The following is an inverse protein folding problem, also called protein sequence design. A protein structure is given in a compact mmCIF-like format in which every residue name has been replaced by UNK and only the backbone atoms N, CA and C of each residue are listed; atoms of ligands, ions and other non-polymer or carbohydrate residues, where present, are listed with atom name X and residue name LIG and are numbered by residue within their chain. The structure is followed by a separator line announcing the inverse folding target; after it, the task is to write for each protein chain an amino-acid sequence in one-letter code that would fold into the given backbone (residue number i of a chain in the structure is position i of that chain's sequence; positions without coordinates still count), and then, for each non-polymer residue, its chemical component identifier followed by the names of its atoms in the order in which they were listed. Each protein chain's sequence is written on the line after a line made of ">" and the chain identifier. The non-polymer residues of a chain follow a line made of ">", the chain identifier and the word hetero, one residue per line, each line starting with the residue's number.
data_IF_163561062459
#
_entry.id   IF_163561062459
#
_cell.length_a   1.000
_cell.length_b   1.000
_cell.length_c   1.000
_cell.angle_alpha   90.00
_cell.angle_beta   90.00
_cell.angle_gamma   90.00
#
_symmetry.space_group_name_H-M   'P 1'
#
loop_
_entity.id
_entity.type
_entity.pdbx_description
1 polymer ?
#
# COMPACT_ATOMS: atom_id res chain seq x y z
N UNK A 1 -6.35 -32.76 -13.84
CA UNK A 1 -5.26 -32.12 -14.36
C UNK A 1 -5.10 -30.79 -13.71
N UNK A 2 -4.06 -30.03 -13.66
CA UNK A 2 -3.38 -28.95 -12.91
C UNK A 2 -3.29 -29.13 -11.49
N UNK A 3 -1.60 -29.50 -11.15
CA UNK A 3 -1.77 -29.47 -9.41
C UNK A 3 -0.79 -29.04 -9.06
N UNK A 4 0.30 -27.85 -9.79
CA UNK A 4 1.00 -26.95 -9.66
C UNK A 4 1.04 -25.97 -10.49
N UNK A 5 0.10 -24.97 -10.06
CA UNK A 5 0.06 -23.57 -10.19
C UNK A 5 1.06 -23.19 -9.35
N UNK A 6 2.37 -22.95 -10.22
CA UNK A 6 3.46 -21.89 -9.49
C UNK A 6 3.28 -20.75 -9.29
N UNK A 7 2.78 -20.12 -8.32
CA UNK A 7 2.94 -19.47 -7.98
C UNK A 7 4.07 -18.21 -8.19
N UNK A 8 3.59 -16.90 -8.65
CA UNK A 8 4.72 -15.90 -9.36
C UNK A 8 5.12 -15.61 -7.79
N UNK A 9 6.81 -14.80 -8.43
CA UNK A 9 7.67 -14.41 -7.68
C UNK A 9 6.57 -12.95 -6.76
N UNK A 10 5.90 -12.41 -7.45
CA UNK A 10 4.96 -11.56 -6.85
C UNK A 10 3.93 -11.55 -6.14
N UNK A 11 3.15 -13.14 -6.33
CA UNK A 11 2.21 -13.48 -5.45
C UNK A 11 2.90 -13.68 -4.43
N UNK A 12 4.26 -14.62 -4.31
CA UNK A 12 4.60 -14.75 -2.90
C UNK A 12 5.37 -13.72 -2.47
N UNK A 13 5.50 -12.42 -3.25
CA UNK A 13 5.87 -11.53 -1.99
C UNK A 13 4.82 -10.67 -1.26
N UNK A 14 3.28 -11.31 -2.12
CA UNK A 14 2.07 -10.73 -1.03
C UNK A 14 1.33 -11.79 -0.48
N UNK A 15 2.19 -13.02 -0.17
CA UNK A 15 1.82 -13.94 0.86
C UNK A 15 1.63 -13.64 2.46
N UNK A 16 2.32 -12.15 2.95
CA UNK A 16 2.29 -12.07 4.39
C UNK A 16 1.29 -11.14 4.40
N UNK A 17 0.29 -10.97 3.36
CA UNK A 17 -1.20 -10.18 3.51
C UNK A 17 -2.05 -11.12 3.90
N UNK A 18 -2.62 -11.01 4.60
CA UNK A 18 -3.67 -11.96 5.07
C UNK A 18 -5.45 -11.07 4.26
N UNK A 19 -5.34 -11.91 2.80
CA UNK A 19 -6.20 -11.54 1.91
C UNK A 19 -7.88 -11.73 2.24
N UNK A 20 -7.85 -13.25 3.21
CA UNK A 20 -9.49 -12.80 3.81
C UNK A 20 -9.83 -12.05 4.55
N UNK A 21 -8.57 -11.48 5.77
CA UNK A 21 -9.10 -10.31 6.63
C UNK A 21 -9.10 -9.38 5.81
N UNK A 22 -8.79 -9.06 4.35
CA UNK A 22 -8.77 -7.87 3.54
C UNK A 22 -10.14 -7.77 3.03
N UNK A 23 -10.77 -9.20 2.37
CA UNK A 23 -12.13 -9.75 1.78
C UNK A 23 -13.27 -9.24 2.90
N UNK A 24 -13.06 -9.14 4.18
CA UNK A 24 -14.28 -9.28 4.99
C UNK A 24 -14.18 -8.05 5.28
N UNK A 25 -13.06 -7.28 5.50
CA UNK A 25 -13.36 -5.44 5.55
C UNK A 25 -13.61 -4.74 4.29
N UNK A 26 -13.47 -5.42 2.90
CA UNK A 26 -13.81 -4.89 1.67
C UNK A 26 -15.62 -5.12 1.63
N UNK A 27 -15.92 -6.17 2.11
CA UNK A 27 -17.31 -6.55 2.34
C UNK A 27 -18.07 -5.59 2.95
N UNK A 28 -17.57 -5.04 4.65
CA UNK A 28 -17.98 -4.49 5.54
C UNK A 28 -17.88 -3.15 5.12
N UNK A 29 -17.34 -2.88 4.84
CA UNK A 29 -17.01 -1.42 3.81
C UNK A 29 -17.83 -1.48 3.09
N UNK A 30 -18.38 -1.92 2.23
CA UNK A 30 -18.78 -2.05 1.02
C UNK A 30 -18.35 -1.75 -0.37
N UNK A 31 -16.63 -1.60 0.33
CA UNK A 31 -15.88 -1.13 -1.12
C UNK A 31 -15.84 -1.64 -2.76
N UNK A 32 -16.44 -2.82 -2.81
CA UNK A 32 -16.80 -3.63 -4.21
C UNK A 32 -17.76 -3.59 -4.52
N UNK A 33 -18.79 -2.61 -3.87
CA UNK A 33 -20.68 -2.57 -4.29
C UNK A 33 -21.00 -1.94 -5.68
N UNK A 34 -21.14 -2.83 -6.43
CA UNK A 34 -21.22 -2.59 -8.01
C UNK A 34 -20.02 -2.83 -8.54
N UNK A 35 -19.17 -3.45 -8.21
CA UNK A 35 -17.70 -3.58 -8.79
C UNK A 35 -17.48 -4.67 -9.61
N UNK A 36 -17.57 -4.59 -11.06
CA UNK A 36 -17.60 -5.62 -12.06
C UNK A 36 -15.55 -6.29 -12.61
N UNK A 37 -14.90 -5.20 -12.25
CA UNK A 37 -13.33 -5.51 -13.32
C UNK A 37 -12.57 -5.36 -11.60
N UNK A 38 -12.75 -3.97 -11.69
CA UNK A 38 -11.47 -3.23 -10.55
C UNK A 38 -11.55 -3.66 -9.42
N UNK A 39 -11.47 -5.01 -8.33
CA UNK A 39 -11.82 -5.11 -7.00
C UNK A 39 -10.73 -4.08 -6.44
N UNK A 40 -11.24 -4.37 -4.83
CA UNK A 40 -10.33 -3.44 -4.07
C UNK A 40 -8.97 -4.77 -4.14
N UNK A 41 -9.12 -6.11 -3.70
CA UNK A 41 -7.89 -6.59 -3.85
C UNK A 41 -7.17 -6.65 -5.62
N UNK A 42 -7.52 -6.81 -6.44
CA UNK A 42 -6.97 -6.20 -7.86
C UNK A 42 -6.19 -4.95 -7.63
N UNK A 43 -6.80 -3.96 -7.13
CA UNK A 43 -6.55 -2.61 -7.52
C UNK A 43 -5.45 -2.34 -6.18
N UNK A 44 -5.57 -3.30 -5.08
CA UNK A 44 -4.02 -3.02 -3.67
C UNK A 44 -2.94 -3.60 -4.85
N UNK A 45 -3.11 -4.99 -5.26
CA UNK A 45 -2.00 -5.97 -6.11
C UNK A 45 -1.52 -4.56 -6.91
N UNK A 46 -1.92 -4.34 -7.66
CA UNK A 46 -1.29 -3.34 -8.69
C UNK A 46 -1.24 -1.85 -7.97
N UNK A 47 -1.30 -0.97 -6.74
CA UNK A 47 -0.88 -0.67 -6.39
C UNK A 47 0.81 -0.83 -5.69
N UNK A 48 0.70 -2.08 -5.15
CA UNK A 48 2.14 -2.47 -4.46
C UNK A 48 2.75 -3.16 -5.75
N UNK A 49 2.20 -3.49 -7.31
CA UNK A 49 3.50 -4.11 -8.09
C UNK A 49 3.66 -2.20 -8.63
N UNK A 50 2.79 -1.26 -8.46
CA UNK A 50 3.29 -0.15 -9.31
C UNK A 50 4.93 0.53 -8.04
N UNK A 51 4.70 0.12 -6.84
CA UNK A 51 5.28 0.80 -6.22
C UNK A 51 6.90 -0.06 -5.72
N UNK A 52 6.67 -1.30 -6.53
CA UNK A 52 7.74 -2.38 -6.79
C UNK A 52 8.53 -1.79 -8.31
N UNK A 53 7.99 -1.98 -9.24
CA UNK A 53 8.60 -1.31 -9.98
C UNK A 53 8.77 0.03 -10.57
N UNK A 54 8.45 0.64 -9.10
CA UNK A 54 8.92 2.47 -9.37
C UNK A 54 7.73 3.34 -10.76
N UNK A 55 6.88 2.39 -10.62
CA UNK A 55 5.94 2.67 -11.97
C UNK A 55 5.25 4.36 -11.54
N UNK A 56 5.69 5.50 -12.18
CA UNK A 56 5.60 7.13 -12.32
C UNK A 56 4.36 7.34 -12.40
N UNK A 57 3.10 6.82 -13.30
CA UNK A 57 1.86 7.33 -13.73
C UNK A 57 0.89 6.44 -13.95
N UNK A 58 -0.10 7.11 -13.70
CA UNK A 58 -1.66 5.89 -14.19
C UNK A 58 -1.73 5.42 -15.60
N UNK A 59 -0.99 5.93 -16.26
CA UNK A 59 -0.73 6.11 -18.00
C UNK A 59 0.16 4.56 -17.63
N UNK A 60 0.99 4.85 -17.44
CA UNK A 60 2.43 3.77 -16.91
C UNK A 60 2.37 2.60 -16.97
N UNK A 61 1.44 2.88 -15.36
CA UNK A 61 0.32 1.65 -14.57
C UNK A 61 -0.61 1.17 -15.82
N UNK A 62 -1.48 1.79 -16.17
CA UNK A 62 -2.24 0.90 -17.71
C UNK A 62 -1.44 0.22 -18.60
N UNK A 63 -0.31 0.61 -19.00
CA UNK A 63 0.82 -0.03 -19.94
C UNK A 63 0.87 -1.26 -19.53
N UNK A 64 2.06 -1.08 -18.25
CA UNK A 64 1.91 -2.67 -17.50
C UNK A 64 1.12 -3.73 -17.78
N UNK A 65 -0.19 -3.01 -17.75
CA UNK A 65 -1.16 -4.44 -17.70
C UNK A 65 -1.31 -4.99 -19.09
N UNK A 66 -0.18 -4.83 -20.35
CA UNK A 66 0.39 -5.65 -21.17
C UNK A 66 0.60 -7.39 -21.12
N UNK A 67 1.30 -7.16 -19.49
CA UNK A 67 1.59 -8.70 -19.52
C UNK A 67 0.61 -9.48 -19.13
N UNK A 68 0.97 -10.69 -19.51
CA UNK A 68 0.20 -11.31 -19.28
C UNK A 68 0.03 -12.13 -17.56
N UNK A 69 1.19 -11.88 -17.21
CA UNK A 69 1.73 -12.38 -15.76
C UNK A 69 1.57 -11.61 -14.81
N UNK A 70 1.43 -10.37 -15.38
CA UNK A 70 1.13 -9.01 -14.00
C UNK A 70 -0.63 -9.25 -14.20
N UNK A 71 -1.03 -9.60 -15.30
CA UNK A 71 -2.78 -9.84 -15.98
C UNK A 71 -3.12 -10.33 -14.46
N UNK A 72 -2.51 -11.97 -14.67
CA UNK A 72 -2.77 -13.26 -13.48
C UNK A 72 -2.53 -13.10 -12.24
N UNK A 73 -1.48 -12.27 -11.69
CA UNK A 73 -0.96 -11.96 -10.28
C UNK A 73 -2.11 -11.15 -10.09
N UNK A 74 -2.74 -9.87 -10.32
CA UNK A 74 -3.89 -8.98 -10.28
C UNK A 74 -5.23 -9.31 -10.57
N UNK A 75 -5.39 -10.43 -11.01
CA UNK A 75 -6.56 -10.44 -11.65
C UNK A 75 -7.43 -9.85 -12.52
N UNK A 76 -7.10 -9.21 -13.36
CA UNK A 76 -7.11 -8.14 -14.19
C UNK A 76 -7.11 -8.12 -15.61
N UNK A 77 -7.78 -8.52 -16.70
CA UNK A 77 -7.04 -8.29 -17.89
C UNK A 77 -6.89 -7.11 -18.15
N UNK A 78 -7.41 -5.86 -17.90
CA UNK A 78 -7.31 -4.98 -18.58
C UNK A 78 -8.11 -3.66 -17.93
N UNK A 79 -7.61 -2.34 -18.04
CA UNK A 79 -8.38 -1.24 -17.46
C UNK A 79 -8.07 -0.23 -17.92
N UNK A 80 -9.00 1.38 -18.10
CA UNK A 80 -8.77 2.12 -18.18
C UNK A 80 -8.15 3.34 -17.38
N UNK A 81 -7.14 4.21 -17.76
CA UNK A 81 -6.70 5.37 -17.12
C UNK A 81 -7.58 6.05 -15.80
N UNK A 82 -9.00 6.33 -16.73
CA UNK A 82 -9.77 6.92 -16.14
C UNK A 82 -10.70 5.82 -14.96
N UNK A 83 -10.70 4.36 -14.98
CA UNK A 83 -11.00 4.23 -13.79
C UNK A 83 -9.87 3.74 -13.00
N UNK A 84 -8.97 3.66 -13.12
CA UNK A 84 -7.62 3.78 -12.14
C UNK A 84 -7.88 4.62 -11.86
N UNK A 85 -7.92 6.23 -12.14
CA UNK A 85 -8.41 7.38 -11.15
C UNK A 85 -9.59 7.14 -10.69
N UNK A 86 -10.38 6.80 -11.11
CA UNK A 86 -11.86 6.73 -9.74
C UNK A 86 -11.47 5.93 -8.91
N UNK A 87 -10.90 5.14 -9.28
CA UNK A 87 -10.54 3.83 -8.32
C UNK A 87 -9.70 4.25 -7.37
N UNK A 88 -8.60 5.23 -7.48
CA UNK A 88 -7.14 5.99 -6.46
C UNK A 88 -8.54 6.83 -5.89
N UNK A 89 -9.40 7.38 -6.07
CA UNK A 89 -9.73 8.85 -5.55
C UNK A 89 -11.03 8.22 -4.63
N UNK A 90 -11.51 6.80 -4.76
CA UNK A 90 -12.58 6.20 -3.98
C UNK A 90 -12.24 5.35 -2.88
N UNK A 91 -10.65 4.74 -2.81
CA UNK A 91 -9.95 4.39 -2.07
C UNK A 91 -9.88 5.03 -0.63
N UNK A 92 -10.58 4.15 0.40
CA UNK A 92 -10.42 4.30 1.59
C UNK A 92 -9.16 4.53 1.98
N UNK A 93 -8.70 5.57 2.55
CA UNK A 93 -6.95 5.06 3.59
C UNK A 93 -7.27 4.18 4.65
N UNK A 94 -8.32 3.70 5.42
CA UNK A 94 -8.76 3.56 6.36
C UNK A 94 -7.88 1.66 6.11
N UNK A 95 -8.24 1.25 4.61
CA UNK A 95 -7.89 -0.11 4.07
C UNK A 95 -5.88 -0.45 4.01
N UNK A 96 -5.73 0.85 3.98
CA UNK A 96 -4.21 0.64 3.80
C UNK A 96 -3.27 0.80 5.34
N UNK A 97 -4.18 1.45 6.01
CA UNK A 97 -4.08 1.87 7.80
C UNK A 97 -4.25 0.48 8.01
N UNK A 98 -5.03 0.01 7.93
CA UNK A 98 -5.41 -1.46 8.27
C UNK A 98 -4.40 -2.97 7.94
N UNK A 99 -4.58 -2.82 7.40
CA UNK A 99 -3.37 -3.42 6.39
C UNK A 99 -1.75 -3.49 6.72
N UNK A 100 -1.16 -2.40 6.91
CA UNK A 100 -0.21 -1.76 7.65
C UNK A 100 -0.13 -2.19 8.86
N UNK A 101 -0.99 -2.05 9.80
CA UNK A 101 -1.19 -2.32 11.20
C UNK A 101 -1.01 -4.01 10.94
N UNK A 102 -1.64 -4.67 10.56
CA UNK A 102 -1.88 -6.17 10.46
C UNK A 102 -0.64 -6.89 9.84
N UNK A 103 0.29 -6.35 9.28
CA UNK A 103 1.57 -6.51 8.89
C UNK A 103 2.38 -6.54 10.09
N UNK A 104 2.06 -4.84 10.97
CA UNK A 104 3.26 -4.95 11.89
C UNK A 104 3.14 -5.96 13.19
N UNK A 105 1.59 -6.28 13.22
CA UNK A 105 1.24 -6.92 14.95
C UNK A 105 1.95 -8.44 14.03
N UNK A 106 1.96 -9.25 12.95
CA UNK A 106 2.62 -9.93 12.22
C UNK A 106 4.01 -10.17 13.07
N UNK A 107 5.09 -9.01 12.82
CA UNK A 107 6.23 -9.01 12.95
C UNK A 107 6.10 -9.24 14.12
N UNK A 108 5.49 -7.89 14.93
CA UNK A 108 5.18 -8.34 16.63
C UNK A 108 4.96 -9.17 17.15
N UNK A 109 4.15 -10.49 16.57
CA UNK A 109 4.13 -12.04 16.86
C UNK A 109 5.11 -12.73 16.91
N UNK A 110 6.17 -12.51 15.72
CA UNK A 110 7.40 -13.25 15.40
C UNK A 110 8.61 -13.13 16.00
N UNK A 111 8.37 -11.75 16.42
CA UNK A 111 9.46 -10.94 17.19
C UNK A 111 9.71 -10.72 18.58
N UNK A 112 8.38 -11.65 19.02
CA UNK A 112 8.17 -11.00 20.71
C UNK A 112 9.05 -11.58 21.64
N UNK A 113 9.48 -13.22 21.16
CA UNK A 113 10.62 -14.08 21.77
C UNK A 113 12.14 -13.83 21.78
N UNK A 114 12.73 -13.26 20.68
CA UNK A 114 13.93 -12.50 20.57
C UNK A 114 14.32 -11.71 21.26
N UNK A 115 13.65 -10.47 21.83
CA UNK A 115 13.81 -9.07 22.63
C UNK A 115 13.56 -9.50 24.13
N UNK A 116 15.33 -9.98 24.29
CA UNK A 116 15.61 -9.44 25.81
C UNK A 116 16.43 -8.05 25.85
N UNK A 117 16.35 -7.35 24.95
CA UNK A 117 16.99 -5.94 25.16
C UNK A 117 15.85 -4.99 24.37
N UNK A 118 15.89 -3.86 25.14
CA UNK A 118 14.99 -2.70 24.20
C UNK A 118 15.01 -2.25 22.84
N UNK A 119 14.44 -2.76 22.68
CA UNK A 119 14.68 -2.41 20.58
C UNK A 119 14.88 -1.06 20.56
N UNK A 120 15.86 -0.43 19.87
CA UNK A 120 15.94 0.65 19.41
C UNK A 120 15.03 1.46 18.51
N UNK A 121 14.35 2.89 18.67
CA UNK A 121 13.17 3.26 17.84
C UNK A 121 14.10 4.20 17.46
N UNK A 122 13.80 5.04 16.23
CA UNK A 122 14.28 6.13 15.42
C UNK A 122 12.90 6.67 14.74
N UNK A 123 12.83 7.92 15.68
CA UNK A 123 11.78 8.99 14.83
C UNK A 123 12.54 9.92 13.82
N UNK A 124 11.66 9.82 12.66
CA UNK A 124 12.04 10.94 12.09
C UNK A 124 10.41 11.24 11.07
N UNK A 125 10.97 12.31 10.50
CA UNK A 125 9.88 13.10 9.81
C UNK A 125 10.16 13.36 7.95
N UNK A 126 9.40 12.83 7.37
CA UNK A 126 9.84 13.41 6.03
C UNK A 126 8.46 13.84 5.16
N UNK A 127 9.06 15.02 4.62
CA UNK A 127 7.70 15.92 3.62
C UNK A 127 7.64 15.12 2.19
N UNK A 128 6.33 15.25 1.88
CA UNK A 128 5.90 14.40 0.98
C UNK A 128 5.38 15.99 0.13
N UNK A 129 6.41 16.07 -1.24
CA UNK A 129 5.66 17.74 -1.80
C UNK A 129 4.60 17.16 -2.73
N UNK A 130 3.67 18.14 -2.94
CA UNK A 130 2.58 18.01 -3.30
C UNK A 130 1.77 19.65 -4.73
N UNK A 131 1.64 19.41 -5.60
CA UNK A 131 1.53 20.46 -6.21
C UNK A 131 0.09 21.81 -5.51
N UNK A 132 0.61 22.81 -5.51
CA UNK A 132 -0.43 23.64 -4.90
C UNK A 132 -1.84 23.54 -5.49
N UNK A 133 -1.55 24.14 -6.15
CA UNK A 133 -3.17 24.19 -7.12
C UNK A 133 -3.92 23.09 -7.36
N UNK A 134 -3.74 21.59 -7.18
CA UNK A 134 -4.34 20.16 -7.10
C UNK A 134 -4.60 19.80 -5.71
N UNK A 135 -3.75 20.57 -4.65
CA UNK A 135 -3.73 19.92 -3.02
C UNK A 135 -4.15 20.93 -2.52
N UNK A 136 -4.91 21.79 -2.55
CA UNK A 136 -5.10 22.86 -1.55
C UNK A 136 -5.22 23.04 0.12
N UNK A 137 -5.64 21.69 0.03
CA UNK A 137 -5.94 21.30 1.62
C UNK A 137 -4.79 20.57 2.02
N UNK A 138 -3.84 20.26 1.46
CA UNK A 138 -2.18 20.15 2.36
C UNK A 138 -1.39 21.09 1.96
N UNK A 139 -1.89 22.62 2.94
CA UNK A 139 -0.60 23.85 2.75
C UNK A 139 0.23 23.11 3.66
N UNK A 140 1.19 23.66 3.37
CA UNK A 140 2.67 23.88 3.71
C UNK A 140 3.69 24.90 4.05
N UNK A 141 3.56 25.42 3.13
CA UNK A 141 3.78 27.02 2.75
C UNK A 141 2.91 28.09 2.10
N UNK A 142 3.50 28.72 1.96
CA UNK A 142 2.65 29.80 1.19
C UNK A 142 2.62 29.79 -0.30
N UNK A 143 3.68 29.16 -0.94
CA UNK A 143 4.11 28.85 -2.00
C UNK A 143 4.03 27.20 -2.45
N UNK A 144 4.12 26.36 -1.42
CA UNK A 144 3.98 24.89 -1.43
C UNK A 144 3.17 23.97 -0.70
N UNK A 145 2.46 22.69 -1.54
CA UNK A 145 1.81 22.09 -0.50
C UNK A 145 2.65 21.28 -0.26
N UNK A 146 2.04 20.10 1.09
CA UNK A 146 2.95 18.76 1.11
C UNK A 146 2.13 18.31 2.23
N UNK A 147 2.50 16.78 2.51
CA UNK A 147 2.36 16.58 3.55
C UNK A 147 3.58 15.55 4.32
N UNK A 148 3.51 15.82 5.70
CA UNK A 148 4.63 14.51 6.61
C UNK A 148 3.94 13.67 7.26
N UNK A 149 5.06 12.97 7.11
CA UNK A 149 4.97 11.59 7.54
C UNK A 149 6.05 11.19 8.15
N UNK A 150 5.28 11.40 9.78
CA UNK A 150 6.09 11.28 10.67
C UNK A 150 6.28 9.25 11.03
N UNK A 151 7.47 8.77 11.06
CA UNK A 151 7.89 7.46 10.79
C UNK A 151 8.45 7.32 12.49
N UNK A 152 8.04 6.23 12.80
CA UNK A 152 9.06 5.19 13.97
C UNK A 152 9.29 3.99 13.71
N UNK A 153 10.82 4.14 13.55
CA UNK A 153 11.15 2.76 12.48
C UNK A 153 11.83 2.14 14.10
N UNK A 154 11.70 0.91 14.53
CA UNK A 154 11.96 -0.37 15.02
C UNK A 154 13.55 -0.87 14.24
N UNK A 155 14.69 -0.95 15.23
CA UNK A 155 16.08 -1.23 14.51
C UNK A 155 15.93 -2.50 15.14
N UNK A 156 16.21 -3.77 15.21
CA UNK A 156 16.54 -4.83 15.14
C UNK A 156 17.92 -5.58 15.24
N UNK A 157 18.32 -6.74 15.68
CA UNK A 157 19.39 -6.91 15.83
C UNK A 157 19.94 -7.04 14.51
N UNK A 158 21.35 -7.68 13.32
CA UNK A 158 21.47 -8.06 12.00
C UNK A 158 20.91 -7.09 11.20
N UNK A 159 20.77 -6.40 11.83
CA UNK A 159 20.35 -4.68 10.28
C UNK A 159 19.02 -4.61 9.86
N UNK A 160 18.03 -5.79 10.42
CA UNK A 160 16.62 -5.61 10.45
C UNK A 160 16.41 -4.45 11.02
N UNK A 161 15.03 -4.21 10.05
CA UNK A 161 14.17 -2.58 10.93
C UNK A 161 12.92 -2.90 10.00
N UNK A 162 11.90 -2.72 10.50
CA UNK A 162 10.41 -2.33 10.47
C UNK A 162 9.73 -1.44 10.90
N UNK A 163 8.75 -0.40 10.13
CA UNK A 163 8.18 -0.02 10.42
C UNK A 163 7.25 0.17 11.42
N UNK A 164 6.54 0.32 12.52
CA UNK A 164 6.36 0.06 13.65
C UNK A 164 5.32 1.61 13.54
N UNK A 165 5.06 2.86 13.80
CA UNK A 165 3.84 3.51 13.57
C UNK A 165 4.36 4.48 12.29
N UNK A 166 3.35 4.95 11.75
CA UNK A 166 3.43 5.76 10.29
C UNK A 166 2.19 6.62 10.92
N UNK A 167 2.06 8.34 10.94
CA UNK A 167 1.49 8.95 11.26
C UNK A 167 1.64 10.02 9.89
N UNK A 168 0.56 10.41 8.74
CA UNK A 168 0.25 11.51 8.08
C UNK A 168 -0.22 12.75 8.76
N UNK A 169 0.31 13.77 8.32
CA UNK A 169 -0.24 15.25 8.95
C UNK A 169 0.03 15.71 7.56
N UNK A 170 -1.25 16.74 7.76
CA UNK A 170 -1.01 18.06 6.55
C UNK A 170 -0.96 19.13 7.70
N UNK A 171 0.17 19.26 8.00
CA UNK A 171 0.31 20.60 9.07
C UNK A 171 1.03 22.25 8.01
N UNK A 172 0.32 22.93 8.00
CA UNK A 172 1.39 24.60 7.55
C UNK A 172 1.91 24.44 8.93
N UNK A 173 3.11 24.93 8.78
CA UNK A 173 4.21 25.71 9.16
C UNK A 173 3.69 27.37 9.44
#
# INVERSE_FOLDING_TARGET
>A
MDKDTRNTSFEQWLSPINMRLLDARVKGLKLDYYTKKLTTESFLKLLLFAQLEEVESLHALSDCLFDDHLQAGVELDSISISQLSRRLNGLDPAVCKTLFLELVAQIHSKTRHTQSAMPLKIIDSSTLPLHLTNHKWAEFRKTKAGVKLHLRLVFMEKGVSYPEKAVIMSTAI
#
